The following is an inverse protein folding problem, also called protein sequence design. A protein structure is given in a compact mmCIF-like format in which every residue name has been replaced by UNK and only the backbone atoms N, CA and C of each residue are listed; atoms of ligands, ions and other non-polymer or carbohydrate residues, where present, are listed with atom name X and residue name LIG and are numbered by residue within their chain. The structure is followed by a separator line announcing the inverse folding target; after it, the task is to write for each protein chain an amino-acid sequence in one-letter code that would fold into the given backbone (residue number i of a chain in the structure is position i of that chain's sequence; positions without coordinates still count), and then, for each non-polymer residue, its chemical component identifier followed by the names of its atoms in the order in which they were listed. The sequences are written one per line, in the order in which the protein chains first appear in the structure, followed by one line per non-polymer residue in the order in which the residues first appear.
data_IF_739968127062
#
_entry.id   IF_739968127062
#
_cell.length_a   1.000
_cell.length_b   1.000
_cell.length_c   1.000
_cell.angle_alpha   90.00
_cell.angle_beta   90.00
_cell.angle_gamma   90.00
#
_symmetry.space_group_name_H-M   'P 1'
#
loop_
_entity.id
_entity.type
_entity.pdbx_description
1 polymer ?
#
# COMPACT_ATOMS: atom_id res chain seq x y z
N UNK A 1 11.41 10.51 5.85
CA UNK A 1 10.37 9.98 6.21
C UNK A 1 11.37 9.00 7.55
N UNK A 2 10.56 9.48 8.89
CA UNK A 2 11.50 8.61 10.22
C UNK A 2 11.12 7.39 10.17
N UNK A 3 10.83 6.60 9.27
CA UNK A 3 10.71 5.09 9.08
C UNK A 3 12.45 4.78 9.08
N UNK A 4 12.87 5.57 8.31
CA UNK A 4 14.16 5.29 7.58
C UNK A 4 15.53 5.35 8.57
N UNK A 5 14.74 6.22 9.38
CA UNK A 5 15.72 6.40 11.18
C UNK A 5 15.99 4.85 11.41
N UNK A 6 14.64 4.59 11.83
CA UNK A 6 14.50 3.45 12.93
C UNK A 6 14.27 1.40 12.25
N UNK A 7 14.34 1.69 10.93
CA UNK A 7 13.73 0.42 10.62
C UNK A 7 15.38 -0.69 10.66
N UNK A 8 15.07 -1.78 10.59
CA UNK A 8 16.58 -2.36 11.09
C UNK A 8 16.76 -3.43 10.02
N UNK A 9 17.97 -4.49 9.83
CA UNK A 9 18.01 -5.59 8.31
C UNK A 9 16.97 -6.46 8.95
N UNK A 10 16.26 -6.60 10.08
CA UNK A 10 15.42 -7.53 9.80
C UNK A 10 14.31 -7.39 9.53
N UNK A 11 13.62 -6.07 9.93
CA UNK A 11 12.89 -5.33 9.17
C UNK A 11 12.50 -5.35 8.01
N UNK A 12 13.27 -5.03 7.40
CA UNK A 12 13.72 -5.10 5.87
C UNK A 12 13.42 -6.39 5.33
N UNK A 13 14.07 -7.41 6.01
CA UNK A 13 13.95 -8.86 5.39
C UNK A 13 12.53 -9.44 5.52
N UNK A 14 11.92 -8.79 6.73
CA UNK A 14 10.47 -8.84 6.52
C UNK A 14 9.53 -8.33 5.72
N UNK A 15 9.62 -6.89 5.74
CA UNK A 15 8.80 -6.54 4.05
C UNK A 15 9.51 -7.10 3.01
N UNK A 16 10.43 -7.77 2.95
CA UNK A 16 10.91 -8.26 1.38
C UNK A 16 9.95 -9.58 1.41
N UNK A 17 9.55 -10.44 2.51
CA UNK A 17 9.25 -11.32 2.34
C UNK A 17 7.54 -11.77 2.32
N UNK A 18 7.24 -10.40 3.01
CA UNK A 18 5.26 -10.10 2.46
C UNK A 18 5.74 -9.67 1.25
N UNK A 19 6.29 -8.70 0.39
CA UNK A 19 6.15 -8.25 -0.83
C UNK A 19 6.04 -9.21 -1.57
N UNK A 20 7.01 -10.52 -1.59
CA UNK A 20 7.05 -12.13 -2.44
C UNK A 20 5.59 -12.77 -2.31
N UNK A 21 5.13 -12.45 -0.74
CA UNK A 21 3.69 -13.29 -0.76
C UNK A 21 3.25 -12.47 -1.73
N UNK A 22 3.37 -11.35 -1.60
CA UNK A 22 1.96 -10.29 -1.90
C UNK A 22 2.32 -10.56 -3.97
N UNK A 23 3.29 -11.01 -4.22
CA UNK A 23 3.53 -11.39 -5.78
C UNK A 23 2.91 -12.58 -6.12
N UNK A 24 3.46 -13.41 -5.12
CA UNK A 24 3.19 -14.74 -5.14
C UNK A 24 1.43 -14.91 -5.00
N UNK A 25 0.73 -14.18 -4.49
CA UNK A 25 -0.99 -14.05 -4.75
C UNK A 25 -1.29 -13.30 -5.75
N UNK A 26 -0.97 -12.36 -6.07
CA UNK A 26 -1.32 -11.51 -7.61
C UNK A 26 -0.85 -12.54 -8.66
N UNK A 27 0.10 -13.90 -8.96
CA UNK A 27 0.30 -14.73 -9.93
C UNK A 27 -0.96 -15.43 -10.02
N UNK A 28 -1.08 -15.91 -8.89
CA UNK A 28 -2.18 -17.11 -8.39
C UNK A 28 -3.20 -16.49 -8.96
N UNK A 29 -3.67 -15.44 -9.27
CA UNK A 29 -4.55 -14.45 -9.54
C UNK A 29 -5.77 -14.65 -7.64
N UNK A 30 -5.32 -14.67 -6.81
CA UNK A 30 -6.12 -14.83 -6.09
C UNK A 30 -5.66 -13.04 -5.18
N UNK A 31 -6.27 -12.40 -5.92
CA UNK A 31 -6.57 -11.32 -5.32
C UNK A 31 -6.89 -10.94 -3.85
N UNK A 32 -7.57 -12.08 -3.34
CA UNK A 32 -8.39 -12.12 -2.31
C UNK A 32 -7.48 -12.42 -0.95
N UNK A 33 -6.84 -11.89 -0.06
CA UNK A 33 -5.77 -11.47 0.73
C UNK A 33 -4.70 -10.55 0.66
N UNK A 34 -4.26 -9.91 -0.72
CA UNK A 34 -3.51 -8.82 -0.84
C UNK A 34 -3.50 -7.83 -0.24
N UNK A 35 -4.63 -7.54 0.17
CA UNK A 35 -4.94 -5.79 1.41
C UNK A 35 -4.43 -6.36 2.51
N UNK A 36 -4.61 -8.14 3.02
CA UNK A 36 -4.06 -8.21 4.44
C UNK A 36 -2.40 -7.94 4.21
N UNK A 37 -1.84 -8.80 3.34
CA UNK A 37 -0.37 -8.58 3.22
C UNK A 37 0.10 -7.38 2.88
N UNK A 38 -0.86 -6.34 2.30
CA UNK A 38 -0.79 -4.99 2.00
C UNK A 38 -0.70 -4.28 3.48
N UNK A 39 -2.08 -4.25 4.17
CA UNK A 39 -1.55 -4.09 5.85
C UNK A 39 -0.80 -4.28 6.53
N UNK A 40 -0.37 -5.37 6.52
CA UNK A 40 0.81 -6.31 7.74
C UNK A 40 2.44 -5.38 6.86
N UNK A 41 3.10 -5.45 5.43
CA UNK A 41 3.50 -4.43 5.19
C UNK A 41 3.54 -2.83 5.95
N UNK A 42 2.40 -2.27 5.33
CA UNK A 42 2.35 -0.88 6.50
C UNK A 42 2.56 -0.99 7.85
N UNK A 43 1.88 -1.83 8.58
CA UNK A 43 2.05 -2.24 10.29
C UNK A 43 3.55 -1.95 10.72
N UNK A 44 4.27 -2.65 9.81
CA UNK A 44 6.04 -2.09 9.70
C UNK A 44 6.52 -0.86 9.82
N UNK A 45 6.23 -0.51 8.62
CA UNK A 45 6.84 0.77 8.08
C UNK A 45 6.06 1.79 8.99
N UNK A 46 4.61 1.88 9.46
CA UNK A 46 4.27 2.70 10.77
C UNK A 46 4.88 2.14 11.83
N UNK A 47 4.68 1.15 12.28
CA UNK A 47 5.49 0.92 13.76
C UNK A 47 7.01 1.81 13.50
N UNK A 48 7.65 1.61 12.63
CA UNK A 48 9.04 2.12 12.34
C UNK A 48 8.84 3.42 12.26
N UNK A 49 7.95 4.34 12.43
CA UNK A 49 7.91 6.08 11.95
C UNK A 49 7.89 6.52 13.45
N UNK A 50 7.63 5.95 14.30
CA UNK A 50 7.63 6.57 15.77
C UNK A 50 6.31 7.33 15.94
N UNK A 51 5.63 7.50 14.92
CA UNK A 51 4.54 8.29 14.97
C UNK A 51 3.19 8.57 15.10
N UNK A 52 2.88 8.52 16.30
CA UNK A 52 1.45 8.04 16.74
C UNK A 52 0.16 8.82 16.34
N UNK A 53 0.44 9.76 16.36
CA UNK A 53 -0.90 11.03 15.12
C UNK A 53 -0.37 10.26 14.03
N UNK A 54 0.32 10.14 13.28
CA UNK A 54 0.00 10.18 11.76
C UNK A 54 -0.47 8.65 11.56
N UNK A 55 -0.01 7.59 12.38
CA UNK A 55 -0.88 6.03 12.16
C UNK A 55 -2.00 6.48 12.46
N UNK A 56 -2.71 7.72 13.73
CA UNK A 56 -4.29 7.77 14.42
C UNK A 56 -4.74 8.30 13.07
N UNK A 57 -4.35 9.67 12.04
CA UNK A 57 -4.92 10.01 11.40
C UNK A 57 -4.99 9.12 9.77
N UNK A 58 -4.03 8.62 9.82
CA UNK A 58 -3.95 7.80 8.50
C UNK A 58 -5.09 6.34 8.76
N UNK A 59 -4.71 5.81 10.47
CA UNK A 59 -6.01 4.90 10.32
C UNK A 59 -8.02 5.58 10.57
N UNK A 60 -8.05 6.77 10.46
CA UNK A 60 -9.13 7.33 10.58
C UNK A 60 -9.48 7.89 9.18
N UNK A 61 -8.63 7.92 8.31
CA UNK A 61 -9.28 7.87 6.73
C UNK A 61 -9.73 6.62 6.04
N UNK A 62 -8.76 5.83 6.48
CA UNK A 62 -9.02 4.30 6.13
C UNK A 62 -10.71 3.72 6.29
N UNK A 63 -10.79 4.27 7.80
CA UNK A 63 -11.87 3.96 7.92
C UNK A 63 -13.49 4.04 6.64
N UNK A 64 -12.75 5.55 6.00
CA UNK A 64 -13.84 5.60 4.95
C UNK A 64 -13.65 5.01 3.46
N UNK A 65 -12.77 4.25 3.49
CA UNK A 65 -12.66 3.48 2.52
C UNK A 65 -13.23 2.00 2.23
N UNK A 66 -13.92 2.12 1.44
CA UNK A 66 -14.79 0.52 1.64
C UNK A 66 -13.63 -0.64 1.51
N UNK A 67 -13.80 -1.37 2.46
CA UNK A 67 -12.95 -2.63 2.64
C UNK A 67 -12.66 -3.27 1.32
N UNK A 68 -14.18 -3.45 0.65
CA UNK A 68 -13.97 -4.37 -0.61
C UNK A 68 -13.60 -3.72 -1.88
N UNK A 69 -13.12 -2.75 -1.81
CA UNK A 69 -13.01 -1.85 -3.35
C UNK A 69 -11.67 -2.16 -3.47
N UNK A 70 -11.01 -2.35 -2.32
CA UNK A 70 -9.49 -2.27 -2.87
C UNK A 70 -9.13 -3.95 -4.00
N UNK A 71 -9.67 -4.61 -4.00
CA UNK A 71 -9.54 -6.13 -4.41
C UNK A 71 -10.20 -5.70 -5.91
N UNK A 72 -11.47 -4.97 -6.16
CA UNK A 72 -12.45 -4.40 -7.38
C UNK A 72 -12.05 -3.07 -8.01
N UNK A 73 -10.78 -2.52 -7.56
CA UNK A 73 -10.42 -1.43 -7.64
C UNK A 73 -8.95 -1.73 -9.68
N UNK A 74 -9.36 -1.44 -10.62
CA UNK A 74 -8.84 -2.13 -11.74
C UNK A 74 -7.22 -1.31 -11.49
N UNK A 75 -6.06 -1.95 -11.41
CA UNK A 75 -4.81 -1.83 -11.29
C UNK A 75 -4.30 -1.71 -9.81
N UNK A 76 -5.13 -1.89 -9.07
CA UNK A 76 -4.92 -2.08 -7.38
C UNK A 76 -3.62 -2.93 -7.20
N UNK A 77 -3.43 -4.22 -7.66
CA UNK A 77 -2.47 -4.53 -7.35
C UNK A 77 -1.28 -4.56 -7.65
N UNK A 78 -1.17 -3.70 -8.84
CA UNK A 78 0.29 -3.51 -9.51
C UNK A 78 0.57 -1.98 -8.71
N UNK A 79 -0.20 -0.93 -8.55
CA UNK A 79 -0.26 0.36 -7.55
C UNK A 79 0.54 -0.49 -6.07
N UNK A 80 0.16 -1.78 -5.72
CA UNK A 80 1.05 -1.91 -4.39
C UNK A 80 2.31 -2.70 -4.60
N UNK A 81 1.78 -3.53 -5.50
CA UNK A 81 3.51 -4.07 -5.30
C UNK A 81 4.63 -3.33 -6.02
N UNK A 82 4.35 -2.71 -6.79
CA UNK A 82 5.63 -0.97 -7.46
C UNK A 82 5.54 -0.64 -6.42
N UNK A 83 4.59 -0.21 -5.37
CA UNK A 83 4.62 0.52 -4.17
C UNK A 83 5.43 -0.28 -3.08
N UNK A 84 5.16 -1.25 -2.58
CA UNK A 84 5.85 -2.11 -1.76
C UNK A 84 7.46 -2.00 -2.06
N UNK A 85 8.07 -2.71 -3.20
CA UNK A 85 9.17 -2.39 -4.34
C UNK A 85 9.74 -1.20 -3.66
N UNK A 86 9.40 -0.40 -4.29
CA UNK A 86 10.27 1.36 -4.62
C UNK A 86 10.31 1.55 -2.75
N UNK A 87 9.52 1.12 -1.83
CA UNK A 87 9.48 1.44 -0.47
C UNK A 87 10.75 0.91 -0.18
N UNK A 88 10.72 -0.53 -0.20
CA UNK A 88 12.20 -1.38 0.64
C UNK A 88 13.50 -0.94 -0.22
N UNK A 89 13.35 -0.86 -1.34
CA UNK A 89 14.71 0.16 -2.29
C UNK A 89 14.73 0.92 -1.20
N UNK A 90 13.68 2.39 -1.44
CA UNK A 90 14.36 3.52 -0.40
C UNK A 90 14.54 3.33 1.36
N UNK A 91 13.75 2.45 1.92
CA UNK A 91 14.83 1.75 2.86
C UNK A 91 15.84 1.10 3.03
N UNK A 92 16.22 0.37 2.59
CA UNK A 92 17.55 -0.51 2.14
C UNK A 92 18.27 0.60 1.69
N UNK A 93 18.23 1.75 1.09
CA UNK A 93 18.74 3.29 0.24
C UNK A 93 19.25 4.27 1.59
N UNK A 94 18.54 4.05 2.79
CA UNK A 94 18.36 4.99 3.67
C UNK A 94 17.71 6.15 3.40
N UNK A 95 16.88 6.35 2.07
CA UNK A 95 17.11 7.42 1.62
C UNK A 95 15.15 8.00 2.02
N UNK A 96 15.27 8.50 2.94
CA UNK A 96 13.99 9.97 3.82
C UNK A 96 13.31 10.63 3.02
N UNK A 97 13.99 10.67 1.72
CA UNK A 97 12.82 11.64 0.61
C UNK A 97 12.61 11.20 0.09
N UNK A 98 13.18 9.66 -0.63
CA UNK A 98 12.40 9.06 -1.64
C UNK A 98 11.23 8.26 -0.84
N UNK A 99 11.15 7.59 0.53
CA UNK A 99 11.00 6.95 1.10
C UNK A 99 8.80 8.44 1.48
N UNK A 100 9.66 9.19 1.41
CA UNK A 100 8.49 10.02 1.77
C UNK A 100 7.50 10.37 0.41
N UNK A 101 8.21 10.70 -0.72
CA UNK A 101 7.59 11.01 -2.11
C UNK A 101 6.75 9.69 -2.45
N UNK A 102 7.42 8.08 -2.25
CA UNK A 102 6.40 6.88 -2.76
C UNK A 102 5.31 7.20 -1.72
N UNK A 103 5.56 7.47 -0.46
CA UNK A 103 4.12 7.24 0.54
C UNK A 103 3.12 7.87 -0.22
N UNK A 104 3.44 9.68 -0.08
CA UNK A 104 2.31 10.84 -1.25
C UNK A 104 2.15 10.31 -2.43
N UNK A 105 2.69 9.70 -3.40
CA UNK A 105 2.06 8.93 -4.15
C UNK A 105 1.72 7.87 -4.64
N UNK A 106 1.74 6.68 -3.70
CA UNK A 106 0.45 6.10 -3.25
C UNK A 106 -0.94 6.26 -2.75
N UNK A 107 -0.88 7.34 -2.15
CA UNK A 107 -1.95 7.83 -1.23
C UNK A 107 -2.77 8.64 -2.50
N UNK A 108 -1.75 9.10 -3.80
CA UNK A 108 -2.74 10.02 -4.72
C UNK A 108 -3.33 9.30 -5.51
N UNK A 109 -2.32 8.07 -5.96
CA UNK A 109 -2.88 6.90 -6.85
C UNK A 109 -3.98 5.90 -6.39
N UNK A 110 -4.31 5.75 -5.39
CA UNK A 110 -4.82 5.18 -4.49
C UNK A 110 -6.44 6.44 -4.48
N UNK A 111 -6.00 7.28 -4.17
CA UNK A 111 -7.03 8.51 -4.02
C UNK A 111 -7.83 8.45 -5.58
N UNK A 112 -7.07 8.68 -6.83
CA UNK A 112 -7.52 8.43 -8.10
C UNK A 112 -8.17 7.29 -8.79
N UNK A 113 -7.72 6.24 -8.34
CA UNK A 113 -8.55 4.97 -8.88
C UNK A 113 -9.78 4.90 -7.96
N UNK A 114 -9.56 5.52 -6.50
CA UNK A 114 -10.97 4.74 -5.57
C UNK A 114 -12.27 6.50 -6.47
N UNK A 115 -11.68 7.64 -6.47
CA UNK A 115 -12.51 8.49 -7.47
C UNK A 115 -13.30 8.10 -8.51
N UNK A 116 -12.19 7.34 -9.56
CA UNK A 116 -12.47 6.49 -10.94
C UNK A 116 -13.48 5.45 -10.73
N UNK A 117 -13.67 4.62 -9.36
CA UNK A 117 -14.20 3.83 -9.27
C UNK A 117 -15.64 4.04 -8.89
N UNK A 118 -15.79 5.34 -8.36
CA UNK A 118 -16.62 5.90 -8.26
C UNK A 118 -17.58 6.40 -9.15
N UNK A 119 -17.07 6.89 -10.23
CA UNK A 119 -17.37 7.63 -11.16
C UNK A 119 -18.43 6.27 -12.33
N UNK A 120 -17.41 5.25 -12.67
CA UNK A 120 -17.93 3.69 -12.74
C UNK A 120 -18.99 3.54 -12.06
N UNK A 121 -19.00 3.21 -10.84
CA UNK A 121 -20.14 2.50 -10.13
C UNK A 121 -21.63 3.63 -10.30
N UNK A 122 -21.13 5.01 -10.85
CA UNK A 122 -22.48 6.27 -10.46
C UNK A 122 -23.07 6.37 -11.67
N UNK A 123 -22.16 5.95 -13.19
CA UNK A 123 -22.40 6.15 -14.42
C UNK A 123 -23.20 4.84 -14.60
N UNK A 124 -23.67 3.48 -14.21
CA UNK A 124 -24.08 2.39 -14.45
C UNK A 124 -23.32 1.38 -15.43
N UNK A 125 -21.95 1.62 -15.64
CA UNK A 125 -21.78 1.05 -16.60
C UNK A 125 -21.02 -0.29 -15.29
N UNK A 126 -21.33 -1.70 -16.43
CA UNK A 126 -20.29 -2.77 -15.38
C UNK A 126 -18.77 -2.66 -16.24
N UNK A 127 -18.06 -2.61 -15.64
CA UNK A 127 -16.42 -2.77 -16.00
C UNK A 127 -16.74 -4.78 -17.03
N UNK A 128 -16.49 -4.19 -18.67
CA UNK A 128 -16.48 -5.40 -19.09
C UNK A 128 -15.73 -6.88 -18.98
N UNK A 129 -16.06 -7.89 -19.06
CA UNK A 129 -15.48 -8.92 -19.04
C UNK A 129 -14.35 -9.22 -19.45
#
# INVERSE_FOLDING_TARGET
SRAVEHVDDAMIAELRAIHHESLALVHRRTVHGLDEKNREFYSIINHATDAPKLRWVAGLCIRYVPRSLYSDVPGWPDITLAGQESMIEALEARDAGSARAITESIHRRAGDALAESFEITTAGLSPAE
#
